data_IF_087439440036
#
_entry.id   IF_087439440036
#
_cell.length_a   1.000
_cell.length_b   1.000
_cell.length_c   1.000
_cell.angle_alpha   90.00
_cell.angle_beta   90.00
_cell.angle_gamma   90.00
#
_symmetry.space_group_name_H-M   'P 1'
#
loop_
_entity.id
_entity.type
_entity.pdbx_description
1 polymer ?
#
# COMPACT_ATOMS: atom_id res chain seq x y z
N UNK A 1 17.95 -4.44 25.02
CA UNK A 1 17.25 -4.62 23.69
C UNK A 1 16.35 -3.35 23.83
N UNK A 2 16.28 -2.55 22.15
CA UNK A 2 15.12 -1.81 21.90
C UNK A 2 13.96 -2.36 21.83
N UNK A 3 12.63 -2.39 22.49
CA UNK A 3 11.36 -2.84 22.68
C UNK A 3 10.97 -2.15 20.98
N UNK A 4 10.36 -3.26 19.90
CA UNK A 4 10.08 -3.19 18.81
C UNK A 4 8.86 -2.57 18.71
N UNK A 5 8.05 -1.26 18.44
CA UNK A 5 7.15 -0.65 18.02
C UNK A 5 5.95 -1.93 17.91
N UNK A 6 4.78 -1.34 18.76
CA UNK A 6 3.24 -2.62 18.90
C UNK A 6 2.77 -1.65 17.34
N UNK A 7 3.33 -1.43 16.76
CA UNK A 7 2.81 -0.18 15.64
C UNK A 7 3.77 -0.36 14.00
N UNK A 8 3.04 -0.88 13.18
CA UNK A 8 3.97 -0.26 11.94
C UNK A 8 2.69 0.08 10.84
N UNK A 9 3.12 1.39 10.38
CA UNK A 9 2.24 1.95 9.42
C UNK A 9 2.92 2.16 8.33
N UNK A 10 1.88 1.83 6.94
CA UNK A 10 2.28 1.90 5.63
C UNK A 10 1.43 2.86 4.86
N UNK A 11 2.00 4.22 3.99
CA UNK A 11 1.22 5.20 3.40
C UNK A 11 1.12 5.07 2.14
N UNK A 12 -0.02 4.79 1.39
CA UNK A 12 -0.48 4.35 0.01
C UNK A 12 -1.06 5.46 -0.24
N UNK A 13 -0.97 6.02 -1.64
CA UNK A 13 -1.03 7.01 -2.45
C UNK A 13 -1.90 6.67 -3.70
N UNK A 14 -2.94 7.43 -4.21
CA UNK A 14 -3.45 6.87 -5.52
C UNK A 14 -4.41 5.60 -5.12
N UNK A 15 -5.13 5.55 -3.94
CA UNK A 15 -5.83 4.61 -3.47
C UNK A 15 -6.94 4.54 -4.69
N UNK A 16 -7.58 3.92 -5.16
CA UNK A 16 -9.69 4.04 -5.97
C UNK A 16 -10.53 4.20 -5.19
N UNK A 17 -10.21 4.84 -3.79
CA UNK A 17 -11.20 5.08 -2.97
C UNK A 17 -11.84 6.73 -2.43
N UNK A 18 -13.40 6.74 -2.82
CA UNK A 18 -13.28 8.06 -2.49
C UNK A 18 -14.05 8.09 -0.96
N UNK A 19 -13.22 9.01 -0.53
CA UNK A 19 -13.13 9.18 1.13
C UNK A 19 -14.44 10.63 1.32
N UNK A 20 -13.29 11.32 0.49
CA UNK A 20 -14.36 13.26 0.47
C UNK A 20 -15.25 13.36 -0.61
N UNK A 21 -16.38 13.93 -0.75
CA UNK A 21 -16.78 14.49 -1.82
C UNK A 21 -15.72 15.37 -2.60
N UNK A 22 -15.94 15.40 -3.61
CA UNK A 22 -14.86 16.32 -4.58
C UNK A 22 -15.57 17.47 -4.86
N UNK A 23 -14.77 18.30 -5.12
CA UNK A 23 -15.05 20.09 -5.40
C UNK A 23 -13.98 20.61 -6.05
N UNK A 24 -15.10 21.25 -6.89
CA UNK A 24 -13.95 22.50 -7.93
C UNK A 24 -12.58 23.35 -7.44
N UNK A 25 -12.89 22.64 -6.33
CA UNK A 25 -11.45 23.54 -5.46
C UNK A 25 -10.63 22.83 -5.38
N UNK A 26 -10.79 21.61 -4.90
CA UNK A 26 -10.15 20.21 -4.43
C UNK A 26 -10.69 19.03 -5.02
N UNK A 27 -9.74 18.50 -5.29
CA UNK A 27 -9.48 16.54 -5.58
C UNK A 27 -9.80 15.88 -3.85
N UNK A 28 -10.19 14.86 -4.45
CA UNK A 28 -10.66 13.88 -2.95
C UNK A 28 -8.80 13.69 -2.58
N UNK A 29 -9.14 13.07 -1.46
CA UNK A 29 -7.39 12.59 -0.91
C UNK A 29 -7.57 10.59 -1.53
N UNK A 30 -6.95 10.70 -1.81
CA UNK A 30 -6.38 8.94 -2.42
C UNK A 30 -5.42 8.24 -1.27
N UNK A 31 -5.31 9.18 -0.65
CA UNK A 31 -4.32 8.50 0.55
C UNK A 31 -4.45 7.40 1.62
N UNK A 32 -4.11 6.16 2.15
CA UNK A 32 -4.69 5.35 3.09
C UNK A 32 -3.73 5.08 3.42
N UNK A 33 -3.73 4.85 5.05
CA UNK A 33 -2.63 4.52 5.88
C UNK A 33 -3.31 3.04 6.09
N UNK A 34 -1.91 2.01 5.81
CA UNK A 34 -2.52 0.47 6.53
C UNK A 34 -1.77 0.40 8.05
N UNK A 35 -2.54 0.19 9.11
CA UNK A 35 -1.54 0.36 10.28
C UNK A 35 -2.01 -0.92 10.82
N UNK A 36 -0.60 -1.82 11.12
CA UNK A 36 -0.90 -3.23 11.30
C UNK A 36 -0.05 -3.04 13.15
N UNK A 37 -1.37 -3.34 13.56
CA UNK A 37 -0.82 -3.20 15.20
C UNK A 37 -0.33 -4.74 15.81
N UNK A 38 0.21 -4.75 16.63
CA UNK A 38 1.21 -6.12 17.12
C UNK A 38 1.91 -6.85 16.04
N UNK A 39 2.94 -6.25 15.51
CA UNK A 39 3.35 -6.63 14.46
C UNK A 39 4.00 -8.36 14.89
N UNK A 40 3.81 -9.18 14.36
CA UNK A 40 4.27 -11.08 14.50
C UNK A 40 5.69 -11.02 13.73
N UNK A 41 5.98 -10.35 12.38
CA UNK A 41 6.70 -10.10 11.92
C UNK A 41 6.80 -8.93 11.01
N UNK A 42 8.08 -8.56 10.64
CA UNK A 42 8.16 -7.62 9.48
C UNK A 42 9.66 -8.10 8.93
N UNK A 43 9.63 -8.02 7.32
CA UNK A 43 10.68 -8.11 6.48
C UNK A 43 10.78 -7.21 5.27
N UNK A 44 11.79 -6.68 5.17
CA UNK A 44 11.86 -5.76 3.76
C UNK A 44 12.56 -6.85 2.78
N UNK A 45 12.04 -6.52 1.42
CA UNK A 45 12.00 -7.07 0.71
C UNK A 45 12.83 -6.71 -0.81
N UNK A 46 14.25 -6.86 -0.98
CA UNK A 46 14.78 -6.19 -2.35
C UNK A 46 15.16 -7.09 -3.22
N UNK A 47 15.43 -6.30 -4.63
CA UNK A 47 15.89 -7.08 -5.94
C UNK A 47 17.45 -7.74 -5.80
N UNK A 48 17.94 -8.75 -5.89
CA UNK A 48 19.04 -9.20 -5.97
C UNK A 48 20.09 -8.31 -6.70
N UNK A 49 19.82 -7.24 -7.77
CA UNK A 49 20.31 -6.73 -8.42
C UNK A 49 20.52 -5.44 -7.70
N UNK A 50 19.95 -4.97 -6.48
CA UNK A 50 20.54 -3.55 -5.80
C UNK A 50 21.31 -3.83 -5.08
N UNK A 51 22.16 -2.55 -5.10
CA UNK A 51 23.50 -2.12 -4.79
C UNK A 51 23.32 -2.46 -2.88
N UNK A 52 24.27 -3.57 -2.52
CA UNK A 52 24.57 -3.53 -1.19
C UNK A 52 23.89 -2.80 0.05
N UNK A 53 24.47 -1.57 -0.35
CA UNK A 53 24.33 -0.36 0.55
C UNK A 53 23.15 0.43 0.17
N UNK A 54 22.31 0.25 -0.72
CA UNK A 54 21.10 0.44 -0.89
C UNK A 54 20.00 -0.50 -0.58
N UNK A 55 20.34 -1.91 -0.07
CA UNK A 55 19.16 -3.36 0.59
C UNK A 55 19.22 -3.05 1.77
N UNK A 56 20.43 -2.45 2.49
CA UNK A 56 20.35 -1.67 4.37
C UNK A 56 19.93 -0.09 4.55
N UNK A 57 19.65 0.70 3.44
CA UNK A 57 19.14 1.61 3.49
C UNK A 57 18.06 2.70 2.98
N UNK A 58 17.35 1.51 1.95
CA UNK A 58 16.28 2.06 1.43
C UNK A 58 14.57 1.94 2.61
N UNK A 59 15.03 1.12 3.71
CA UNK A 59 13.98 1.22 4.89
C UNK A 59 13.73 2.73 5.32
N UNK A 60 15.07 2.63 5.89
CA UNK A 60 15.48 3.90 6.89
C UNK A 60 15.22 5.61 5.90
N UNK A 61 15.81 5.25 4.74
CA UNK A 61 15.30 6.83 3.32
C UNK A 61 13.44 6.77 3.79
N UNK A 62 13.03 5.70 3.26
CA UNK A 62 11.72 5.62 3.02
C UNK A 62 10.96 6.36 4.28
N UNK A 63 11.31 5.77 5.69
CA UNK A 63 11.16 6.51 6.91
C UNK A 63 11.23 8.02 7.21
N UNK A 64 12.48 8.37 6.39
CA UNK A 64 12.95 9.92 6.77
C UNK A 64 12.21 10.86 5.67
N UNK A 65 11.41 10.09 4.82
CA UNK A 65 10.84 10.73 3.91
C UNK A 65 12.26 11.37 2.73
N UNK A 66 13.26 10.67 2.64
CA UNK A 66 14.56 10.99 1.74
C UNK A 66 14.37 9.99 0.48
N UNK A 67 13.32 9.44 -0.23
CA UNK A 67 13.12 8.73 -1.11
C UNK A 67 11.75 9.65 -1.59
N UNK A 68 11.66 9.68 -2.70
CA UNK A 68 10.59 9.51 -3.84
C UNK A 68 9.72 8.28 -4.02
N UNK A 69 8.37 8.22 -3.00
CA UNK A 69 7.76 6.79 -3.08
C UNK A 69 7.75 5.93 -4.10
N UNK A 70 7.32 4.22 -4.14
CA UNK A 70 7.50 3.45 -4.74
C UNK A 70 6.22 3.27 -5.44
N UNK A 71 6.27 3.57 -6.42
CA UNK A 71 5.21 2.40 -7.39
C UNK A 71 4.91 1.01 -7.26
N UNK A 72 3.53 0.59 -6.34
CA UNK A 72 3.44 -0.56 -6.55
C UNK A 72 3.26 -1.59 -7.76
N UNK A 73 3.59 -2.56 -7.95
CA UNK A 73 3.94 -3.45 -9.36
C UNK A 73 2.53 -3.82 -9.04
N UNK A 74 1.71 -3.49 -10.61
CA UNK A 74 0.34 -4.31 -10.85
C UNK A 74 0.74 -6.04 -10.44
N UNK A 75 -0.37 -6.29 -10.00
CA UNK A 75 -0.64 -8.14 -9.65
C UNK A 75 0.19 -8.28 -8.58
N UNK A 76 1.21 -7.46 -8.09
CA UNK A 76 2.32 -8.00 -6.84
C UNK A 76 1.93 -7.38 -5.30
N UNK A 77 0.15 -7.28 -4.85
CA UNK A 77 0.20 -6.54 -3.77
C UNK A 77 -1.22 -8.17 -3.20
N UNK A 78 -0.75 -8.46 -1.91
CA UNK A 78 -1.97 -9.18 -1.56
C UNK A 78 -1.82 -9.37 0.34
N UNK A 79 -2.67 -9.93 0.73
CA UNK A 79 -3.31 -9.85 2.34
C UNK A 79 -3.13 -11.22 2.92
N UNK A 80 -3.11 -12.07 1.97
CA UNK A 80 -3.41 -13.89 2.34
C UNK A 80 -2.77 -14.65 1.03
N UNK A 81 -3.02 -14.09 0.23
CA UNK A 81 -2.19 -15.12 -0.76
C UNK A 81 -1.00 -15.95 -0.48
N UNK A 82 -0.97 -16.97 -0.11
CA UNK A 82 0.56 -17.68 0.00
C UNK A 82 1.67 -17.89 -1.62
N UNK A 83 0.50 -18.35 -2.36
CA UNK A 83 1.21 -18.76 -3.58
C UNK A 83 1.73 -17.18 -4.38
N UNK A 84 1.43 -15.93 -4.35
CA UNK A 84 1.86 -14.91 -5.00
C UNK A 84 2.67 -14.71 -3.62
N UNK A 85 2.54 -14.24 -2.35
CA UNK A 85 3.79 -14.21 -1.22
C UNK A 85 5.07 -14.90 -1.49
N UNK A 86 4.55 -16.19 -1.69
CA UNK A 86 5.84 -17.02 -2.07
C UNK A 86 6.77 -16.36 -3.60
N UNK A 87 5.79 -15.96 -4.97
CA UNK A 87 6.29 -15.29 -6.03
C UNK A 87 6.84 -14.27 -5.57
N UNK A 88 6.27 -13.18 -5.15
CA UNK A 88 6.84 -12.32 -4.40
C UNK A 88 8.21 -11.96 -3.98
N UNK A 89 8.63 -13.53 -2.73
CA UNK A 89 9.63 -12.77 -2.18
C UNK A 89 10.54 -13.35 -3.39
N UNK A 90 10.47 -14.63 -3.93
CA UNK A 90 11.27 -15.08 -4.88
C UNK A 90 11.79 -14.29 -6.02
N UNK A 91 10.84 -13.31 -6.46
CA UNK A 91 11.15 -13.03 -7.16
C UNK A 91 12.46 -11.12 -7.14
N UNK A 92 11.93 -10.93 -5.57
CA UNK A 92 13.11 -9.82 -5.24
C UNK A 92 13.86 -10.18 -4.50
N UNK A 93 13.99 -11.94 -3.98
CA UNK A 93 15.40 -13.06 -3.41
C UNK A 93 16.23 -12.19 -2.49
N UNK A 94 16.14 -11.24 -2.02
CA UNK A 94 17.13 -10.54 -1.15
C UNK A 94 15.68 -10.11 0.25
N UNK A 95 16.05 -11.06 1.09
CA UNK A 95 14.97 -10.49 2.74
C UNK A 95 16.01 -9.88 3.37
N UNK A 96 15.38 -9.21 4.28
CA UNK A 96 16.14 -8.85 5.37
C UNK A 96 14.44 -8.59 6.56
N UNK A 97 15.12 -9.76 7.35
CA UNK A 97 13.78 -9.53 8.80
C UNK A 97 14.28 -9.23 9.69
N UNK A 98 13.37 -7.59 10.07
CA UNK A 98 13.49 -6.70 11.07
C UNK A 98 13.17 -6.93 12.22
N UNK A 99 12.11 -7.56 12.29
CA UNK A 99 11.60 -8.18 13.09
C UNK A 99 10.71 -9.41 13.60
N UNK A 100 10.79 -10.42 14.36
CA UNK A 100 9.76 -11.49 14.52
C UNK A 100 10.21 -12.67 13.60
N UNK A 101 9.29 -13.45 13.10
CA UNK A 101 9.88 -14.85 12.44
C UNK A 101 10.06 -14.40 10.82
N UNK A 102 11.08 -15.42 10.31
CA UNK A 102 11.51 -15.15 8.77
C UNK A 102 10.13 -15.68 7.97
N UNK A 103 10.17 -14.64 6.86
CA UNK A 103 9.11 -15.63 5.75
C UNK A 103 8.70 -17.38 5.72
N UNK A 104 7.69 -17.38 5.84
CA UNK A 104 7.15 -18.98 5.50
C UNK A 104 7.48 -19.49 6.66
N UNK A 105 8.02 -19.03 7.58
CA UNK A 105 7.86 -20.02 9.01
C UNK A 105 6.85 -20.65 9.17
N UNK A 106 6.56 -21.48 10.04
CA UNK A 106 5.50 -22.14 10.46
C UNK A 106 4.58 -21.33 11.74
N UNK A 107 5.30 -19.97 12.04
CA UNK A 107 4.72 -19.32 13.11
C UNK A 107 4.42 -17.90 12.14
N UNK A 108 4.97 -17.87 11.07
CA UNK A 108 4.69 -16.47 10.22
C UNK A 108 2.97 -16.88 9.53
N UNK A 109 3.42 -17.94 9.52
CA UNK A 109 1.81 -18.37 8.84
C UNK A 109 0.37 -18.59 9.81
N UNK A 110 0.85 -18.14 11.13
CA UNK A 110 -0.18 -18.42 11.94
C UNK A 110 -0.88 -16.52 11.92
N UNK A 111 -0.15 -15.69 11.55
CA UNK A 111 -0.42 -14.11 11.66
C UNK A 111 -1.91 -14.30 10.97
N UNK A 112 -2.80 -13.86 11.78
CA UNK A 112 -3.89 -13.21 11.55
C UNK A 112 -4.17 -12.45 10.13
N UNK A 113 -3.68 -11.34 9.90
CA UNK A 113 -3.07 -10.34 9.10
C UNK A 113 -1.63 -10.91 8.35
N UNK A 114 -1.82 -11.07 7.00
CA UNK A 114 -0.76 -10.97 6.19
C UNK A 114 -0.37 -9.73 5.37
N UNK A 115 0.46 -9.16 5.06
CA UNK A 115 0.31 -8.61 3.55
C UNK A 115 1.68 -8.65 2.95
N UNK A 116 1.85 -8.85 1.69
CA UNK A 116 3.20 -8.77 0.90
C UNK A 116 2.75 -8.03 -0.30
N UNK A 117 3.60 -7.18 -0.50
CA UNK A 117 3.74 -6.59 -2.17
C UNK A 117 5.11 -6.04 -2.15
N UNK A 118 4.83 -5.56 -3.61
CA UNK A 118 6.30 -5.46 -4.77
C UNK A 118 6.18 -3.97 -4.79
N UNK A 119 7.34 -3.24 -5.26
CA UNK A 119 7.13 -1.67 -5.37
C UNK A 119 8.36 -1.62 -6.55
N UNK A 120 8.34 -1.58 -7.41
CA UNK A 120 9.29 -1.80 -8.31
C UNK A 120 10.17 -2.87 -7.72
N UNK A 121 11.71 -2.27 -7.95
CA UNK A 121 12.77 -3.28 -7.13
C UNK A 121 12.84 -3.89 -5.31
N UNK A 122 11.85 -2.93 -4.61
CA UNK A 122 11.54 -3.21 -3.11
C UNK A 122 10.38 -4.01 -2.60
N UNK A 123 9.92 -4.19 -1.65
CA UNK A 123 8.46 -4.78 -1.35
C UNK A 123 8.58 -4.99 0.69
N UNK A 124 7.82 -5.29 0.67
CA UNK A 124 7.41 -5.50 2.36
C UNK A 124 6.79 -6.95 2.35
N UNK A 125 7.06 -7.56 3.67
CA UNK A 125 6.48 -8.29 4.11
C UNK A 125 6.42 -8.31 5.54
N UNK A 126 4.73 -8.04 5.63
CA UNK A 126 4.15 -8.19 7.26
C UNK A 126 3.68 -9.43 7.81
N UNK A 127 3.51 -9.94 9.14
CA UNK A 127 2.93 -10.64 10.07
C UNK A 127 2.17 -9.20 10.75
N UNK A 128 1.05 -9.39 10.97
CA UNK A 128 0.77 -8.58 12.53
C UNK A 128 -0.56 -9.57 13.37
N UNK A 129 -1.28 -8.88 14.57
CA UNK A 129 -2.65 -9.52 15.00
C UNK A 129 -4.01 -9.44 13.97
N UNK A 130 -3.29 -7.50 14.11
CA UNK A 130 -4.46 -7.12 13.09
C UNK A 130 -4.26 -5.78 12.71
N UNK A 131 -5.27 -5.27 11.54
CA UNK A 131 -5.03 -4.20 10.33
C UNK A 131 -6.12 -3.08 10.60
N UNK A 132 -5.88 -2.33 10.46
CA UNK A 132 -6.71 -0.88 10.57
C UNK A 132 -6.63 -0.28 9.37
N UNK A 133 -7.20 0.55 8.43
CA UNK A 133 -7.24 1.28 7.23
C UNK A 133 -7.93 2.69 8.28
N UNK A 134 -6.99 3.30 7.91
CA UNK A 134 -6.82 5.47 7.80
C UNK A 134 -7.15 5.80 6.62
N UNK A 135 -7.88 6.91 6.93
CA UNK A 135 -7.95 7.90 5.70
C UNK A 135 -7.86 9.13 6.52
N UNK A 136 -7.66 10.04 5.85
CA UNK A 136 -7.78 11.93 6.46
C UNK A 136 -8.84 11.92 7.31
N UNK A 137 -10.03 11.66 6.81
CA UNK A 137 -11.31 11.48 7.95
C UNK A 137 -11.27 10.49 9.01
N UNK A 138 -10.61 10.04 8.88
CA UNK A 138 -10.57 8.79 10.04
C UNK A 138 -10.53 7.60 9.44
N UNK A 139 -11.00 6.33 10.83
CA UNK A 139 -11.24 4.90 10.45
C UNK A 139 -12.02 4.59 9.13
N UNK A 140 -11.49 3.73 8.38
CA UNK A 140 -12.22 3.46 7.21
C UNK A 140 -12.27 1.86 7.36
N UNK A 141 -13.94 1.32 8.03
CA UNK A 141 -14.05 0.03 8.53
C UNK A 141 -13.57 -1.12 6.30
N UNK A 142 -13.82 -2.03 6.81
CA UNK A 142 -13.68 -3.24 6.02
C UNK A 142 -14.98 -3.26 4.67
N UNK A 143 -16.08 -3.50 5.48
CA UNK A 143 -16.97 -3.40 4.85
C UNK A 143 -17.49 -2.01 3.95
N UNK A 144 -17.15 -0.82 4.17
CA UNK A 144 -17.19 0.39 3.66
C UNK A 144 -16.32 0.17 2.65
N UNK A 145 -15.25 -0.06 1.60
CA UNK A 145 -14.31 -0.10 1.21
C UNK A 145 -14.57 -0.55 0.03
N UNK A 146 -15.73 -2.05 -0.42
CA UNK A 146 -16.49 -1.77 -1.52
C UNK A 146 -17.06 -0.35 -2.31
N UNK A 147 -17.93 -0.24 -1.18
CA UNK A 147 -18.56 1.32 -1.46
C UNK A 147 -18.08 2.37 -1.94
N UNK A 148 -16.93 2.52 -1.19
CA UNK A 148 -16.02 3.96 -1.25
C UNK A 148 -15.33 3.50 -2.84
N UNK A 149 -15.34 2.19 -3.43
CA UNK A 149 -14.36 1.97 -4.75
C UNK A 149 -15.61 2.77 -5.49
N UNK A 150 -16.42 1.99 -5.44
CA UNK A 150 -18.11 2.31 -6.35
C UNK A 150 -17.86 3.41 -6.78
N UNK A 151 -17.73 4.45 -5.57
CA UNK A 151 -18.66 5.80 -5.39
C UNK A 151 -16.59 6.30 -6.12
N UNK A 152 -15.86 5.58 -5.98
CA UNK A 152 -14.21 6.35 -6.58
C UNK A 152 -14.59 6.25 -8.38
N UNK A 153 -15.16 5.43 -8.84
CA UNK A 153 -15.26 4.86 -10.16
C UNK A 153 -16.79 5.92 -10.86
N UNK A 154 -17.34 6.40 -9.77
CA UNK A 154 -18.52 7.10 -10.21
C UNK A 154 -17.99 8.30 -10.71
N UNK A 155 -17.51 8.85 -9.18
CA UNK A 155 -16.03 10.41 -9.52
C UNK A 155 -15.58 10.33 -10.44
N UNK A 156 -14.72 9.51 -10.70
CA UNK A 156 -13.59 9.18 -12.35
C UNK A 156 -14.57 9.39 -13.39
N UNK A 157 -15.44 8.92 -13.73
CA UNK A 157 -16.13 8.56 -14.77
C UNK A 157 -16.89 10.32 -15.03
N UNK A 158 -17.58 11.03 -13.69
CA UNK A 158 -17.69 12.08 -13.64
C UNK A 158 -16.68 13.57 -13.61
N UNK A 159 -15.64 13.11 -13.49
CA UNK A 159 -14.14 13.78 -14.20
C UNK A 159 -13.77 13.73 -15.41
N UNK A 160 -14.01 12.61 -15.84
CA UNK A 160 -13.96 13.07 -17.24
C UNK A 160 -15.20 13.39 -18.01
N UNK A 161 -15.93 13.84 -17.70
CA UNK A 161 -17.26 14.09 -18.31
C UNK A 161 -17.08 16.17 -18.31
N UNK A 162 -16.38 16.14 -17.28
CA UNK A 162 -16.34 18.17 -17.09
C UNK A 162 -15.10 18.61 -17.44
N UNK A 163 -14.11 17.63 -17.39
CA UNK A 163 -12.26 17.97 -17.74
C UNK A 163 -12.29 18.91 -18.68
N UNK A 164 -13.39 19.19 -19.90
CA UNK A 164 -13.23 20.31 -20.65
C UNK A 164 -13.73 21.50 -20.97
N UNK A 165 -14.57 21.55 -19.37
CA UNK A 165 -15.91 22.41 -19.01
C UNK A 165 -15.70 23.21 -18.11
N UNK A 166 -16.45 24.33 -17.61
CA UNK A 166 -16.35 25.56 -16.43
C UNK A 166 -16.52 24.92 -15.43
N UNK A 167 -17.12 23.54 -15.35
CA UNK A 167 -17.13 22.66 -14.11
C UNK A 167 -16.05 21.65 -13.59
N UNK A 168 -14.73 21.89 -13.96
CA UNK A 168 -14.04 20.92 -14.76
C UNK A 168 -13.10 20.21 -12.86
N UNK A 169 -13.37 19.44 -12.30
CA UNK A 169 -12.41 19.63 -11.17
C UNK A 169 -11.14 19.48 -11.50
N UNK A 170 -10.44 19.78 -10.06
CA UNK A 170 -8.91 20.46 -10.34
C UNK A 170 -8.25 18.96 -10.73
N UNK A 171 -7.21 19.27 -11.27
CA UNK A 171 -6.52 17.89 -11.81
C UNK A 171 -5.85 16.50 -10.65
N UNK A 172 -6.72 15.30 -10.90
CA UNK A 172 -6.19 14.60 -10.08
C UNK A 172 -5.58 13.35 -10.16
N UNK A 173 -4.18 13.07 -9.83
CA UNK A 173 -3.04 11.74 -9.90
C UNK A 173 -4.19 11.01 -10.38
N UNK A 174 -4.60 10.06 -9.24
CA UNK A 174 -5.36 9.10 -9.14
C UNK A 174 -6.22 8.62 -11.14
N UNK A 175 -7.19 9.94 -10.99
CA UNK A 175 -7.61 10.00 -12.02
C UNK A 175 -7.18 9.61 -13.43
N UNK A 176 -5.92 10.73 -13.56
CA UNK A 176 -5.00 10.64 -14.81
C UNK A 176 -4.19 9.27 -15.03
N UNK A 177 -3.72 8.49 -14.28
CA UNK A 177 -3.22 7.30 -14.37
C UNK A 177 -3.59 6.72 -14.20
N UNK A 178 -5.28 6.16 -14.36
CA UNK A 178 -6.17 4.80 -14.07
C UNK A 178 -6.58 4.73 -15.65
N UNK A 179 -6.66 3.67 -15.36
CA UNK A 179 -7.36 3.18 -17.37
C UNK A 179 -8.05 2.29 -16.39
N UNK A 180 -9.68 2.43 -17.10
CA UNK A 180 -10.74 2.13 -16.70
C UNK A 180 -10.86 0.83 -17.41
N UNK A 181 -11.24 -0.65 -16.36
CA UNK A 181 -11.76 -1.75 -16.53
C UNK A 181 -12.40 -1.87 -17.96
N UNK A 182 -12.09 -2.63 -18.74
CA UNK A 182 -13.14 -3.16 -19.73
C UNK A 182 -14.15 -3.76 -19.17
N UNK A 183 -15.23 -3.56 -19.42
CA UNK A 183 -16.61 -4.82 -18.84
C UNK A 183 -16.59 -5.88 -19.77
#
# INVERSE_FOLDING_TARGET
>A
MAEWPDLVQLEFRGAQLLFSNPTIEKAPSTMVALQFRNPTSVSFLSDKNMPVEEVNLWPQKLQRDETDGFTCSYGFFTFIDDVLIQEIVRELSTVQTVFGEKPFSPDFNKSPVRMCFRAGGVGMLIGAESLRILSHEGEVLLSEVEEKNRQWWSYWKQYWQVKDTADAYPVDYACEVTIPLQE
#
